data_IF_548627468309
#
_entry.id   IF_548627468309
#
_cell.length_a   1.000
_cell.length_b   1.000
_cell.length_c   1.000
_cell.angle_alpha   90.00
_cell.angle_beta   90.00
_cell.angle_gamma   90.00
#
_symmetry.space_group_name_H-M   'P 1'
#
loop_
_entity.id
_entity.type
_entity.pdbx_description
1 polymer ?
#
# COMPACT_ATOMS: atom_id res chain seq x y z
N UNK A 1 6.34 -12.27 11.13
CA UNK A 1 5.06 -10.94 11.69
C UNK A 1 4.58 -10.56 10.29
N UNK A 2 3.54 -10.95 9.22
CA UNK A 2 2.96 -10.55 8.71
C UNK A 2 2.74 -8.65 8.91
N UNK A 3 2.96 -8.47 7.26
CA UNK A 3 2.99 -6.66 7.17
C UNK A 3 1.72 -6.54 7.43
N UNK A 4 0.83 -5.24 8.37
CA UNK A 4 0.19 -4.90 8.17
C UNK A 4 0.05 -3.92 7.08
N UNK A 5 -1.08 -4.83 6.99
CA UNK A 5 -1.72 -3.96 5.38
C UNK A 5 -2.24 -3.13 5.62
N UNK A 6 -3.10 -2.75 6.50
CA UNK A 6 -4.58 -1.35 6.42
C UNK A 6 -4.76 -1.06 8.13
N UNK A 7 -4.98 0.24 8.49
CA UNK A 7 -5.20 0.55 9.81
C UNK A 7 -6.19 1.77 9.26
N UNK A 8 -6.66 1.86 10.20
CA UNK A 8 -7.83 3.29 10.49
C UNK A 8 -7.09 3.63 11.79
N UNK A 9 -6.94 4.96 11.20
CA UNK A 9 -6.35 5.92 12.45
C UNK A 9 -7.69 7.11 13.14
N UNK A 10 -7.58 6.52 14.46
CA UNK A 10 -9.01 7.58 15.43
C UNK A 10 -8.10 8.51 16.08
N UNK A 11 -7.97 9.79 15.13
CA UNK A 11 -7.20 11.41 15.63
C UNK A 11 -8.25 11.97 16.31
N UNK A 12 -7.81 12.40 17.95
CA UNK A 12 -8.73 13.37 18.74
C UNK A 12 -7.79 13.33 20.04
N UNK A 13 -8.19 14.73 20.48
CA UNK A 13 -7.35 15.07 21.66
C UNK A 13 -7.21 14.23 22.98
N UNK A 14 -8.28 13.32 23.28
CA UNK A 14 -8.68 12.51 24.56
C UNK A 14 -7.88 11.03 24.41
N UNK A 15 -6.92 10.15 24.49
CA UNK A 15 -6.46 8.94 24.50
C UNK A 15 -7.68 7.96 25.02
N UNK A 16 -8.06 8.58 25.78
CA UNK A 16 -9.59 7.44 26.36
C UNK A 16 -10.79 7.12 25.02
N UNK A 17 -11.33 8.32 24.99
CA UNK A 17 -12.51 8.37 23.83
C UNK A 17 -12.07 8.12 22.71
N UNK A 18 -10.54 8.43 22.12
CA UNK A 18 -10.22 7.63 20.84
C UNK A 18 -9.56 5.86 20.50
N UNK A 19 -9.52 5.81 22.13
CA UNK A 19 -9.55 3.80 22.17
C UNK A 19 -10.92 3.60 22.34
N UNK A 20 -12.19 4.42 22.97
CA UNK A 20 -13.30 3.31 23.01
C UNK A 20 -14.10 3.90 21.61
N UNK A 21 -13.28 4.89 20.68
CA UNK A 21 -13.52 4.82 19.05
C UNK A 21 -13.32 3.05 18.52
N UNK A 22 -12.11 3.64 19.08
CA UNK A 22 -10.86 2.21 18.47
C UNK A 22 -11.82 1.04 18.54
N UNK A 23 -11.76 0.58 19.59
CA UNK A 23 -12.74 -0.93 19.71
C UNK A 23 -14.11 -0.95 19.20
N UNK A 24 -15.21 0.62 19.34
CA UNK A 24 -16.07 0.25 18.79
C UNK A 24 -15.83 0.05 17.22
N UNK A 25 -14.66 1.13 16.46
CA UNK A 25 -14.63 0.34 14.83
C UNK A 25 -14.30 -1.27 14.93
N UNK A 26 -13.10 -1.51 15.98
CA UNK A 26 -12.62 -3.23 16.17
C UNK A 26 -13.61 -3.96 15.73
N UNK A 27 -14.80 -3.76 16.57
CA UNK A 27 -16.27 -4.77 16.82
C UNK A 27 -17.01 -4.32 14.82
N UNK A 28 -16.76 -3.40 14.45
CA UNK A 28 -17.64 -2.97 13.38
C UNK A 28 -16.79 -3.44 12.10
N UNK A 29 -15.59 -3.71 12.09
CA UNK A 29 -15.07 -4.33 11.42
C UNK A 29 -15.24 -5.67 11.40
N UNK A 30 -14.98 -6.21 12.27
CA UNK A 30 -15.44 -7.62 12.58
C UNK A 30 -16.43 -8.19 12.08
N UNK A 31 -17.04 -7.67 11.47
CA UNK A 31 -18.53 -7.70 10.69
C UNK A 31 -18.62 -7.53 9.20
N UNK A 32 -17.26 -7.47 8.87
CA UNK A 32 -17.32 -7.51 7.42
C UNK A 32 -16.06 -8.37 6.77
N UNK A 33 -16.79 -9.20 6.08
CA UNK A 33 -16.52 -10.55 5.44
C UNK A 33 -14.87 -10.30 4.68
N UNK A 34 -13.65 -11.28 4.99
CA UNK A 34 -12.80 -11.10 4.22
C UNK A 34 -11.88 -10.13 5.34
N UNK A 35 -12.08 -9.45 6.35
CA UNK A 35 -11.57 -8.56 7.43
C UNK A 35 -10.88 -9.64 8.53
N UNK A 36 -9.27 -10.12 8.59
CA UNK A 36 -8.59 -10.99 9.67
C UNK A 36 -7.93 -10.20 9.94
N UNK A 37 -7.12 -10.45 11.02
CA UNK A 37 -5.76 -10.05 11.99
C UNK A 37 -6.38 -8.68 12.59
N UNK A 38 -7.29 -8.42 12.62
CA UNK A 38 -8.03 -7.80 13.69
C UNK A 38 -7.24 -7.23 15.27
N UNK A 39 -7.06 -5.39 15.31
CA UNK A 39 -6.27 -5.63 17.04
C UNK A 39 -6.39 -4.07 16.73
N UNK A 40 -6.87 -3.73 18.19
CA UNK A 40 -6.58 -2.42 18.79
C UNK A 40 -5.29 -1.99 18.97
N UNK A 41 -4.35 -0.98 18.65
CA UNK A 41 -3.29 -0.74 19.10
C UNK A 41 -3.54 0.01 20.19
N UNK A 42 -3.38 -0.42 21.74
CA UNK A 42 -3.71 -0.18 22.57
C UNK A 42 -2.60 0.93 23.09
N UNK A 43 -2.95 2.10 23.34
CA UNK A 43 -2.38 3.43 23.88
C UNK A 43 -2.32 3.34 25.63
N UNK A 44 -3.63 2.71 26.12
CA UNK A 44 -3.98 2.53 27.98
C UNK A 44 -3.66 1.55 28.07
N UNK A 45 -3.43 0.71 29.10
CA UNK A 45 -3.77 -0.29 29.66
C UNK A 45 -2.58 -0.86 31.05
N UNK A 46 -1.72 -0.35 30.52
CA UNK A 46 -0.41 -0.99 31.44
C UNK A 46 -0.93 -0.54 32.86
N UNK A 47 -0.41 -1.15 33.83
CA UNK A 47 -0.40 -0.67 35.10
C UNK A 47 0.86 0.37 35.34
N UNK A 48 0.63 1.30 35.96
CA UNK A 48 1.84 2.30 36.43
C UNK A 48 1.74 2.53 38.09
N UNK A 49 2.82 2.06 38.46
CA UNK A 49 2.74 3.11 40.25
C UNK A 49 3.11 4.26 40.34
N UNK A 50 2.22 4.85 41.21
CA UNK A 50 2.01 6.18 40.97
C UNK A 50 2.46 6.91 42.70
N UNK A 51 3.46 7.55 42.68
CA UNK A 51 3.84 7.67 44.15
C UNK A 51 3.83 9.16 44.09
N UNK A 52 2.92 9.69 44.88
CA UNK A 52 2.84 11.51 44.62
C UNK A 52 3.07 11.94 46.07
N UNK A 53 4.00 12.99 46.35
CA UNK A 53 4.60 13.57 47.39
C UNK A 53 3.53 13.83 47.61
N UNK A 54 3.28 13.96 49.00
CA UNK A 54 2.43 15.42 49.60
C UNK A 54 3.19 16.29 50.43
N UNK A 55 3.23 17.41 50.23
CA UNK A 55 4.36 18.63 50.08
C UNK A 55 4.23 19.26 51.90
N UNK A 56 2.58 19.04 51.97
CA UNK A 56 2.80 19.71 53.64
C UNK A 56 2.99 18.57 54.60
N UNK A 57 3.22 17.09 54.24
CA UNK A 57 3.45 16.38 54.81
C UNK A 57 5.28 16.28 55.01
N UNK A 58 5.88 16.67 53.72
CA UNK A 58 7.18 16.81 53.54
C UNK A 58 7.63 18.11 54.62
N UNK A 59 7.10 18.63 54.81
CA UNK A 59 7.57 19.92 55.36
C UNK A 59 7.16 19.76 56.73
N UNK A 60 6.32 18.95 57.18
CA UNK A 60 5.99 18.42 58.72
C UNK A 60 6.85 17.76 59.12
N UNK A 61 7.68 16.87 58.26
CA UNK A 61 8.61 15.99 59.04
C UNK A 61 10.33 16.61 58.46
N UNK A 62 10.20 17.41 58.08
CA UNK A 62 11.12 18.09 57.29
C UNK A 62 11.84 17.29 56.90
N UNK A 63 11.27 16.54 55.90
CA UNK A 63 12.51 15.42 54.62
C UNK A 63 12.24 16.30 53.47
N UNK A 64 13.12 16.77 52.74
CA UNK A 64 13.58 16.95 51.76
C UNK A 64 12.96 16.25 50.25
N UNK A 65 12.13 16.82 49.51
CA UNK A 65 11.57 16.38 48.03
C UNK A 65 12.98 15.20 47.30
N UNK A 66 13.68 15.90 47.02
CA UNK A 66 15.19 15.12 46.28
C UNK A 66 15.45 13.97 47.29
N UNK A 67 15.31 14.03 48.37
CA UNK A 67 15.83 12.57 49.77
C UNK A 67 14.71 11.97 49.22
N UNK A 68 13.43 11.76 49.04
CA UNK A 68 12.54 10.99 48.77
C UNK A 68 12.50 10.48 47.72
N UNK A 69 12.68 11.05 46.74
CA UNK A 69 12.90 10.53 45.35
C UNK A 69 14.38 9.89 45.18
N UNK A 70 15.29 10.39 45.53
CA UNK A 70 16.61 9.57 45.52
C UNK A 70 16.67 8.10 46.18
N UNK A 71 15.80 8.08 47.67
CA UNK A 71 15.63 6.73 48.05
C UNK A 71 14.56 5.81 47.30
N UNK A 72 13.66 6.26 46.64
CA UNK A 72 12.91 5.82 46.12
C UNK A 72 13.27 5.60 44.64
N UNK A 73 13.99 5.55 44.51
CA UNK A 73 14.74 5.62 43.05
C UNK A 73 15.83 4.33 43.33
N UNK A 74 16.75 4.36 44.21
CA UNK A 74 17.49 3.70 44.81
C UNK A 74 16.72 2.01 44.96
N UNK A 75 15.72 2.50 46.29
CA UNK A 75 15.18 1.25 46.54
C UNK A 75 14.24 0.15 45.45
N UNK A 76 13.33 0.91 44.15
CA UNK A 76 12.72 0.72 43.36
C UNK A 76 14.11 0.08 42.56
N UNK A 77 13.78 0.89 41.75
CA UNK A 77 15.02 1.05 40.26
C UNK A 77 16.11 0.36 40.47
N UNK A 78 16.85 1.12 41.27
CA UNK A 78 18.47 1.02 41.85
C UNK A 78 19.04 1.92 41.31
N UNK A 79 20.34 2.44 41.99
CA UNK A 79 21.01 3.34 41.99
C UNK A 79 22.78 3.12 41.60
N UNK A 80 23.47 3.65 40.72
CA UNK A 80 24.78 3.18 40.71
C UNK A 80 25.17 4.14 41.70
N UNK A 81 26.25 3.02 42.80
CA UNK A 81 26.86 3.32 43.79
C UNK A 81 28.18 3.50 43.07
N UNK A 82 28.68 3.38 41.99
CA UNK A 82 30.26 3.05 41.87
C UNK A 82 30.27 2.51 40.54
N UNK A 83 31.19 2.60 39.74
CA UNK A 83 31.63 2.21 38.56
C UNK A 83 33.04 1.25 39.31
N UNK A 84 32.49 -0.46 38.48
CA UNK A 84 34.18 -0.94 38.19
C UNK A 84 34.57 -1.26 36.94
N UNK A 85 35.82 -1.32 36.66
CA UNK A 85 36.69 -1.34 35.61
C UNK A 85 36.95 -2.89 35.52
N UNK A 86 37.08 -3.38 34.58
CA UNK A 86 37.61 -4.51 33.83
C UNK A 86 38.24 -4.47 32.63
N UNK A 87 39.54 -4.01 32.35
CA UNK A 87 39.85 -3.55 31.10
C UNK A 87 39.12 -2.65 31.16
N UNK A 88 38.92 -2.80 29.45
CA UNK A 88 37.97 -2.00 28.48
C UNK A 88 36.11 -2.16 29.11
N UNK A 89 36.10 -2.64 30.07
CA UNK A 89 34.76 -3.01 30.39
C UNK A 89 34.41 -2.13 31.60
N UNK A 90 33.10 -1.62 31.32
CA UNK A 90 32.79 -0.77 32.61
C UNK A 90 31.18 -0.88 33.07
N UNK A 91 31.36 -1.89 34.40
CA UNK A 91 30.34 -2.19 35.06
C UNK A 91 29.69 -1.26 36.12
N UNK A 92 28.52 -1.31 36.68
CA UNK A 92 27.41 -0.38 37.66
C UNK A 92 27.83 -1.17 38.40
N UNK A 93 28.46 -0.74 40.03
CA UNK A 93 27.90 -1.22 40.67
C UNK A 93 26.47 -1.12 41.77
N UNK A 94 25.37 -1.68 41.55
CA UNK A 94 24.27 -1.05 41.52
C UNK A 94 23.47 -1.36 42.80
N UNK A 95 23.11 -0.58 44.08
CA UNK A 95 22.25 -0.53 45.35
C UNK A 95 20.67 -0.27 44.96
N UNK A 96 20.33 -1.28 45.40
CA UNK A 96 19.05 -1.59 45.17
C UNK A 96 18.23 -2.95 46.45
N UNK A 97 17.02 -2.34 46.98
CA UNK A 97 16.05 -3.34 47.84
C UNK A 97 16.12 -4.34 47.07
N UNK A 98 16.22 -5.33 47.67
CA UNK A 98 15.93 -7.30 47.83
C UNK A 98 14.24 -6.99 46.82
N UNK A 99 13.90 -8.04 46.21
CA UNK A 99 12.82 -8.29 45.43
C UNK A 99 11.43 -8.06 46.66
N UNK A 100 11.43 -8.89 47.41
CA UNK A 100 10.55 -9.10 48.95
C UNK A 100 10.41 -7.79 49.24
N UNK A 101 11.00 -6.57 49.05
CA UNK A 101 11.12 -5.84 50.01
C UNK A 101 10.10 -3.99 48.52
N UNK A 102 9.89 -4.74 47.44
CA UNK A 102 9.09 -3.95 46.13
C UNK A 102 8.25 -4.46 45.35
N UNK A 103 7.51 -5.25 45.84
CA UNK A 103 6.54 -6.32 44.74
C UNK A 103 5.23 -5.45 45.01
N UNK A 104 4.53 -4.99 46.13
CA UNK A 104 3.68 -4.55 45.78
C UNK A 104 3.74 -2.78 46.87
N UNK A 105 2.37 -2.15 46.58
CA UNK A 105 2.48 -1.08 47.30
C UNK A 105 2.66 -0.80 48.57
N UNK A 106 2.26 -1.76 49.41
CA UNK A 106 2.37 -1.95 51.01
C UNK A 106 3.80 -2.13 51.33
N UNK A 107 4.44 -2.85 50.61
CA UNK A 107 5.84 -2.70 50.71
C UNK A 107 6.97 -1.46 50.21
N UNK A 108 6.42 -1.05 49.00
CA UNK A 108 6.85 -0.35 48.60
C UNK A 108 6.85 1.64 49.79
N UNK A 109 5.43 1.15 50.66
CA UNK A 109 5.33 2.46 51.39
C UNK A 109 5.98 2.31 52.74
N UNK A 110 6.55 1.12 53.16
CA UNK A 110 7.32 0.94 54.34
C UNK A 110 8.70 1.31 53.75
N UNK A 111 9.42 1.94 52.94
CA UNK A 111 10.52 2.45 52.42
C UNK A 111 11.05 3.39 53.38
N UNK A 112 11.56 3.53 54.28
CA UNK A 112 11.94 4.77 55.16
C UNK A 112 12.74 5.84 54.65
N UNK A 113 12.69 6.76 54.74
CA UNK A 113 13.49 8.22 54.27
C UNK A 113 13.93 8.57 55.80
N UNK A 114 14.93 9.30 55.89
CA UNK A 114 15.89 9.85 56.71
C UNK A 114 15.05 11.29 57.41
N UNK A 115 14.95 11.62 57.74
CA UNK A 115 14.32 13.18 58.19
C UNK A 115 15.80 13.86 58.84
N UNK A 116 15.82 14.89 58.53
CA UNK A 116 16.37 16.27 59.19
C UNK A 116 16.72 15.97 60.42
N UNK A 117 15.93 15.65 61.49
CA UNK A 117 16.14 15.55 62.62
C UNK A 117 16.75 13.78 63.15
N UNK A 118 16.99 13.16 62.04
CA UNK A 118 17.80 11.34 61.88
C UNK A 118 16.35 10.38 62.71
N UNK A 119 14.85 10.83 62.29
CA UNK A 119 13.84 9.81 62.51
C UNK A 119 14.25 9.05 60.84
N UNK A 120 13.19 8.19 60.90
CA UNK A 120 13.05 7.49 59.99
C UNK A 120 11.79 7.07 59.72
N UNK A 121 10.94 7.88 58.53
CA UNK A 121 9.50 8.26 57.86
C UNK A 121 9.36 6.86 57.08
N UNK A 122 8.35 6.24 56.92
CA UNK A 122 7.90 5.56 55.77
C UNK A 122 7.55 6.36 54.87
N UNK A 123 7.75 5.88 53.61
CA UNK A 123 6.97 6.75 52.61
C UNK A 123 5.54 6.46 52.20
N UNK A 124 4.73 6.08 52.88
CA UNK A 124 3.28 6.30 53.05
C UNK A 124 2.93 6.99 53.56
N UNK A 125 3.83 7.64 54.77
CA UNK A 125 3.30 9.05 55.33
C UNK A 125 3.53 10.02 55.09
N UNK A 126 4.22 9.77 53.30
CA UNK A 126 4.94 11.07 52.53
C UNK A 126 4.13 10.94 51.39
N UNK A 127 3.67 10.21 51.14
CA UNK A 127 3.47 10.11 49.77
C UNK A 127 2.11 9.54 49.58
N UNK A 128 1.00 9.42 48.46
CA UNK A 128 -0.29 8.73 48.00
C UNK A 128 0.68 7.74 47.05
N UNK A 129 0.32 6.33 47.51
CA UNK A 129 0.82 5.45 46.33
C UNK A 129 0.21 4.60 46.38
N UNK A 130 -0.61 4.40 44.53
CA UNK A 130 -1.70 3.84 43.73
C UNK A 130 -0.96 3.31 42.92
N UNK A 131 -1.98 2.35 42.14
CA UNK A 131 -1.75 1.71 40.92
C UNK A 131 -2.97 2.36 40.06
N UNK A 132 -2.61 3.10 39.23
CA UNK A 132 -3.12 3.35 37.60
C UNK A 132 -2.99 2.91 36.73
N UNK A 133 -3.82 2.77 35.95
CA UNK A 133 -3.97 2.82 34.66
C UNK A 133 -3.52 3.84 33.57
N UNK A 134 -1.81 3.83 33.26
CA UNK A 134 -1.69 5.20 32.41
C UNK A 134 -1.79 4.76 30.73
N UNK A 135 -1.41 5.77 30.20
CA UNK A 135 -1.07 5.62 28.76
C UNK A 135 0.45 5.12 28.63
N UNK A 136 0.36 3.67 27.87
CA UNK A 136 1.82 2.88 27.60
C UNK A 136 2.65 3.44 26.71
N UNK A 137 1.91 4.04 25.73
CA UNK A 137 2.53 4.79 24.43
C UNK A 137 1.55 5.81 23.67
N UNK A 138 1.73 7.18 23.27
CA UNK A 138 1.02 8.33 22.75
C UNK A 138 1.58 8.23 21.54
N UNK A 139 1.04 7.53 20.62
CA UNK A 139 1.05 7.51 19.06
C UNK A 139 0.87 8.94 18.47
N UNK A 140 1.32 9.67 17.52
CA UNK A 140 1.24 10.91 17.30
C UNK A 140 1.10 10.73 15.48
N UNK A 141 0.97 11.52 14.92
CA UNK A 141 0.77 11.93 13.73
C UNK A 141 0.59 13.11 12.95
N UNK A 142 1.47 14.02 12.38
CA UNK A 142 1.20 15.64 12.27
C UNK A 142 0.93 16.23 13.04
N UNK A 143 1.88 16.20 14.55
CA UNK A 143 1.41 16.49 15.89
C UNK A 143 0.50 15.94 16.53
N UNK A 144 -0.47 15.18 16.02
CA UNK A 144 -1.77 14.63 16.64
C UNK A 144 -1.95 13.47 17.05
N UNK A 145 -2.68 13.54 18.34
CA UNK A 145 -2.50 11.98 18.99
C UNK A 145 -3.77 11.06 18.20
N UNK A 146 -3.48 9.69 18.17
CA UNK A 146 -4.54 9.14 17.50
C UNK A 146 -3.95 7.49 18.18
N UNK A 147 -5.45 6.71 18.30
CA UNK A 147 -5.50 5.39 18.63
C UNK A 147 -5.59 4.87 16.86
N UNK A 148 -4.82 3.40 16.74
CA UNK A 148 -5.61 2.71 15.03
C UNK A 148 -5.55 1.06 15.90
N UNK A 149 -6.69 1.07 14.82
CA UNK A 149 -7.15 -0.21 15.01
C UNK A 149 -6.01 -0.72 13.23
N UNK A 150 -5.37 -1.71 13.31
CA UNK A 150 -4.98 -2.50 12.42
C UNK A 150 -5.79 -3.82 11.95
N UNK A 151 -5.56 -4.07 10.73
CA UNK A 151 -6.21 -5.44 10.18
C UNK A 151 -6.20 -5.58 8.61
N UNK A 152 -5.91 -6.94 8.54
CA UNK A 152 -5.94 -7.48 7.37
C UNK A 152 -6.85 -7.88 6.30
N UNK A 153 -6.72 -7.88 5.11
CA UNK A 153 -7.72 -7.90 3.88
C UNK A 153 -7.05 -9.37 3.59
N UNK A 154 -8.03 -10.58 3.49
CA UNK A 154 -7.64 -11.84 2.76
C UNK A 154 -9.08 -12.73 2.42
N UNK A 155 -8.39 -13.55 0.87
CA UNK A 155 -9.87 -13.95 0.70
C UNK A 155 -10.75 -13.09 -0.70
N UNK A 156 -10.12 -11.47 -0.58
CA UNK A 156 -11.40 -10.83 -0.96
C UNK A 156 -10.49 -9.38 -1.41
N UNK A 157 -11.13 -9.00 -2.64
CA UNK A 157 -10.66 -7.54 -3.35
C UNK A 157 -10.24 -6.17 -1.99
N UNK A 158 -8.97 -5.88 -1.66
CA UNK A 158 -9.01 -4.94 -0.92
C UNK A 158 -9.78 -3.91 -1.09
N UNK A 159 -9.89 -3.31 -2.04
CA UNK A 159 -10.94 -1.67 -2.13
C UNK A 159 -12.18 -1.66 -1.85
N UNK A 160 -12.83 -3.32 -2.18
CA UNK A 160 -14.47 -3.43 -1.73
C UNK A 160 -14.60 -3.57 -0.54
N UNK A 161 -13.76 -4.41 0.09
CA UNK A 161 -13.84 -4.58 1.77
C UNK A 161 -13.69 -3.37 2.25
N UNK A 162 -12.76 -2.71 2.32
CA UNK A 162 -12.12 -1.29 2.82
C UNK A 162 -13.22 -0.17 2.08
N UNK A 163 -14.11 -0.39 1.07
CA UNK A 163 -15.78 0.38 0.65
C UNK A 163 -16.07 -0.06 1.75
N UNK A 164 -16.35 -0.84 2.03
CA UNK A 164 -17.86 -1.86 2.71
C UNK A 164 -17.18 -1.31 4.24
N UNK A 165 -16.27 -1.78 4.21
CA UNK A 165 -15.62 -1.54 6.09
C UNK A 165 -16.01 0.14 6.37
N UNK A 166 -16.03 1.04 5.32
CA UNK A 166 -15.81 2.82 5.63
C UNK A 166 -17.50 2.99 6.03
N UNK A 167 -18.07 2.37 4.99
CA UNK A 167 -20.08 2.66 4.98
C UNK A 167 -20.46 2.45 6.40
N UNK A 168 -19.90 1.12 6.74
CA UNK A 168 -19.94 0.14 8.17
C UNK A 168 -19.60 1.57 9.13
N UNK A 169 -18.55 1.71 9.23
CA UNK A 169 -17.93 2.63 10.64
C UNK A 169 -18.70 4.05 9.77
N UNK A 170 -18.11 4.45 9.03
CA UNK A 170 -19.72 5.62 8.81
C UNK A 170 -21.12 5.78 9.38
N UNK A 171 -21.47 4.95 8.98
CA UNK A 171 -23.17 4.59 9.35
C UNK A 171 -23.26 4.45 10.78
N UNK A 172 -22.26 3.59 11.62
CA UNK A 172 -22.60 3.24 12.81
C UNK A 172 -22.07 4.09 14.07
N UNK A 173 -21.03 5.18 13.57
CA UNK A 173 -19.94 5.88 14.69
C UNK A 173 -19.93 7.37 14.16
N UNK A 174 -20.74 8.29 15.59
CA UNK A 174 -20.63 9.36 15.02
C UNK A 174 -19.35 10.29 16.09
N UNK A 175 -19.04 10.63 15.54
CA UNK A 175 -17.52 10.99 15.53
C UNK A 175 -17.69 12.47 16.43
N UNK A 176 -16.92 12.47 17.80
CA UNK A 176 -17.36 14.02 18.40
C UNK A 176 -16.85 15.09 18.00
N UNK A 177 -16.61 15.82 18.08
CA UNK A 177 -16.35 17.82 17.44
C UNK A 177 -14.70 17.38 17.62
N UNK A 178 -13.77 17.60 16.70
CA UNK A 178 -12.27 17.49 16.97
C UNK A 178 -11.73 15.86 16.67
N UNK A 179 -12.54 15.11 16.46
CA UNK A 179 -12.23 13.77 16.02
C UNK A 179 -12.05 13.42 14.39
N UNK A 180 -11.17 13.02 13.78
CA UNK A 180 -11.46 12.42 12.74
C UNK A 180 -10.70 10.93 12.27
N UNK A 181 -11.24 10.42 11.40
CA UNK A 181 -10.44 9.09 10.69
C UNK A 181 -9.98 9.22 9.77
N UNK A 182 -8.74 8.62 9.83
CA UNK A 182 -7.76 8.20 8.51
C UNK A 182 -7.52 6.91 7.88
N UNK A 183 -7.92 6.32 7.05
CA UNK A 183 -7.29 4.57 6.32
C UNK A 183 -6.65 5.12 5.56
N UNK A 184 -5.60 4.21 6.34
CA UNK A 184 -3.71 4.50 6.03
C UNK A 184 -3.31 2.85 6.04
N UNK A 185 -1.94 2.73 5.16
CA UNK A 185 -1.48 1.59 4.40
C UNK A 185 -1.90 1.15 3.28
N UNK A 186 -1.42 0.32 2.87
CA UNK A 186 -1.42 -0.51 1.41
C UNK A 186 -2.64 0.05 1.02
N UNK A 187 -3.92 0.30 1.54
CA UNK A 187 -5.38 0.92 0.44
C UNK A 187 -4.75 2.47 0.06
N UNK A 188 -4.12 3.55 1.23
CA UNK A 188 -3.60 4.83 0.64
C UNK A 188 -3.03 4.75 -0.14
N UNK A 189 -1.93 3.75 -0.36
CA UNK A 189 -0.85 3.68 -1.27
C UNK A 189 -1.60 3.04 -2.65
N UNK A 190 -2.19 2.21 -2.51
CA UNK A 190 -3.13 1.66 -3.76
C UNK A 190 -4.45 2.77 -4.45
N UNK A 191 -5.07 3.54 -3.60
CA UNK A 191 -5.84 5.15 -4.15
C UNK A 191 -4.98 5.86 -4.57
N UNK A 192 -3.61 6.67 -4.18
CA UNK A 192 -2.89 6.95 -5.05
C UNK A 192 -2.32 6.77 -6.00
N UNK A 193 -1.83 5.35 -6.14
CA UNK A 193 -1.10 4.84 -7.45
C UNK A 193 -2.40 4.55 -8.41
N UNK A 194 -3.27 4.30 -8.29
CA UNK A 194 -4.56 4.16 -8.44
C UNK A 194 -5.10 5.50 -9.47
N UNK A 195 -5.11 6.50 -8.60
CA UNK A 195 -5.30 8.38 -9.03
C UNK A 195 -4.08 8.41 -10.33
N UNK A 196 -3.09 8.12 -9.63
CA UNK A 196 -2.05 8.52 -10.57
C UNK A 196 -1.80 7.24 -12.20
N UNK A 197 -2.09 6.49 -11.80
CA UNK A 197 -2.31 5.68 -13.48
C UNK A 197 -3.50 6.38 -14.19
N UNK A 198 -4.91 6.95 -13.74
CA UNK A 198 -5.89 7.32 -14.45
C UNK A 198 -5.43 8.61 -14.87
N UNK A 199 -4.31 9.21 -14.45
CA UNK A 199 -3.62 10.49 -15.10
C UNK A 199 -2.67 10.09 -16.19
N UNK A 200 -1.67 9.51 -15.98
CA UNK A 200 -0.55 9.28 -16.61
C UNK A 200 -0.88 8.27 -17.91
N UNK A 201 -2.20 7.56 -17.55
CA UNK A 201 -2.41 6.47 -18.99
C UNK A 201 -2.53 7.24 -20.12
N UNK A 202 -3.86 8.65 -19.89
CA UNK A 202 -3.86 9.24 -21.21
C UNK A 202 -3.14 10.14 -21.52
N UNK A 203 -2.56 10.50 -20.21
CA UNK A 203 -1.10 11.72 -21.27
C UNK A 203 -0.19 10.58 -22.03
N UNK A 204 0.22 9.18 -21.67
CA UNK A 204 1.06 8.24 -22.67
C UNK A 204 0.86 8.34 -23.94
N UNK A 205 -0.68 8.10 -23.62
CA UNK A 205 -1.47 7.43 -25.30
C UNK A 205 -1.76 8.43 -25.84
N UNK A 206 -2.05 9.84 -25.49
CA UNK A 206 -1.67 10.98 -25.93
C UNK A 206 -0.67 11.26 -26.73
N UNK A 207 0.98 11.11 -26.13
CA UNK A 207 2.13 11.36 -26.50
C UNK A 207 2.83 10.77 -27.50
N UNK A 208 1.90 9.05 -27.15
CA UNK A 208 2.54 8.29 -28.62
C UNK A 208 1.58 8.38 -30.03
N UNK A 209 -0.05 8.90 -29.29
CA UNK A 209 -0.47 9.23 -30.71
C UNK A 209 0.15 10.56 -31.51
N UNK A 210 0.75 11.63 -31.14
CA UNK A 210 1.71 12.38 -31.30
C UNK A 210 2.72 12.00 -31.96
N UNK A 211 3.66 11.05 -31.60
CA UNK A 211 4.86 10.15 -31.91
C UNK A 211 4.38 9.53 -33.25
N UNK A 212 3.32 8.59 -33.01
CA UNK A 212 2.47 8.16 -34.50
C UNK A 212 2.08 8.89 -35.53
N UNK A 213 1.56 9.87 -34.98
CA UNK A 213 1.44 11.11 -36.08
C UNK A 213 2.27 11.38 -36.53
N UNK A 214 3.60 11.66 -36.11
CA UNK A 214 4.26 12.86 -36.82
C UNK A 214 5.24 11.47 -37.63
N UNK A 215 5.30 10.36 -37.10
CA UNK A 215 5.88 9.14 -38.00
C UNK A 215 5.23 8.83 -39.06
N UNK A 216 3.92 8.70 -39.19
CA UNK A 216 3.11 8.54 -40.26
C UNK A 216 2.75 9.48 -41.01
N UNK A 217 2.63 11.10 -40.66
CA UNK A 217 1.86 11.84 -41.21
C UNK A 217 0.47 12.13 -41.51
N UNK A 218 -0.25 11.38 -41.00
CA UNK A 218 -1.36 10.93 -41.16
C UNK A 218 -2.63 10.19 -39.94
N UNK A 219 -2.87 11.10 -39.08
CA UNK A 219 -3.70 10.36 -37.69
C UNK A 219 -4.79 9.04 -38.38
N UNK A 220 -4.61 8.71 -39.46
CA UNK A 220 -6.00 7.57 -39.71
C UNK A 220 -5.19 6.55 -39.61
N UNK A 221 -3.24 6.35 -39.52
CA UNK A 221 -2.60 5.71 -39.50
C UNK A 221 -2.41 5.40 -37.96
N UNK A 222 -2.06 6.16 -37.67
CA UNK A 222 -1.76 6.58 -36.17
C UNK A 222 -2.97 6.27 -35.15
N UNK A 223 -4.23 6.25 -35.48
CA UNK A 223 -5.28 5.85 -34.64
C UNK A 223 -5.69 4.35 -35.50
N UNK A 224 -5.17 4.05 -36.45
CA UNK A 224 -5.25 2.43 -36.80
C UNK A 224 -4.42 1.71 -35.58
N UNK A 225 -3.24 2.21 -35.64
CA UNK A 225 -2.18 1.29 -34.77
C UNK A 225 -2.80 1.32 -33.32
N UNK A 226 -2.98 2.98 -32.96
CA UNK A 226 -3.65 2.70 -31.42
C UNK A 226 -4.84 1.80 -31.51
N UNK A 227 -5.61 1.69 -32.39
CA UNK A 227 -6.36 0.66 -31.88
C UNK A 227 -6.69 -0.64 -31.59
N UNK A 228 -5.05 -0.99 -31.70
CA UNK A 228 -4.22 -2.27 -30.82
C UNK A 228 -4.46 -2.61 -29.08
N UNK A 229 -4.50 -1.46 -28.29
CA UNK A 229 -4.59 -1.37 -27.38
C UNK A 229 -6.09 -1.84 -26.25
N UNK A 230 -6.80 -1.00 -27.16
CA UNK A 230 -8.16 -1.67 -26.59
C UNK A 230 -8.68 -3.27 -26.88
N UNK A 231 -8.06 -4.06 -27.68
CA UNK A 231 -7.73 -5.69 -27.99
C UNK A 231 -7.13 -5.98 -26.83
N UNK A 232 -5.82 -5.60 -26.61
CA UNK A 232 -5.19 -5.74 -25.72
C UNK A 232 -5.21 -5.87 -24.45
N UNK A 233 -6.28 -4.90 -24.10
CA UNK A 233 -6.46 -4.58 -22.56
C UNK A 233 -7.72 -5.89 -22.74
N UNK A 234 -8.57 -6.07 -23.58
CA UNK A 234 -9.19 -6.89 -23.22
C UNK A 234 -9.21 -8.07 -23.05
N UNK A 235 -7.91 -8.67 -24.02
CA UNK A 235 -6.90 -9.76 -23.62
C UNK A 235 -6.50 -10.27 -21.64
N UNK A 236 -6.00 -9.08 -21.43
CA UNK A 236 -5.33 -8.57 -20.09
C UNK A 236 -6.22 -8.51 -19.33
N UNK A 237 -7.76 -8.27 -19.38
CA UNK A 237 -8.70 -8.14 -18.53
C UNK A 237 -9.04 -9.94 -18.43
N UNK A 238 -9.71 -10.69 -19.18
CA UNK A 238 -10.01 -11.78 -19.12
C UNK A 238 -8.88 -12.67 -18.94
N UNK A 239 -7.56 -11.96 -18.74
CA UNK A 239 -6.79 -13.32 -18.16
C UNK A 239 -6.84 -12.89 -16.50
N UNK A 240 -6.93 -12.24 -16.57
CA UNK A 240 -7.16 -11.26 -14.63
C UNK A 240 -8.13 -12.18 -14.33
N UNK A 241 -9.67 -12.35 -14.58
CA UNK A 241 -10.85 -12.55 -14.68
C UNK A 241 -10.68 -14.46 -14.30
N UNK A 242 -10.13 -14.99 -15.69
CA UNK A 242 -9.79 -16.77 -15.84
C UNK A 242 -8.86 -16.97 -14.64
N UNK A 243 -7.56 -16.09 -14.09
CA UNK A 243 -7.14 -16.62 -12.97
C UNK A 243 -7.69 -16.11 -11.60
N UNK A 244 -8.84 -15.33 -11.65
CA UNK A 244 -9.14 -15.36 -9.97
C UNK A 244 -8.70 -13.92 -9.62
N UNK A 245 -7.52 -13.37 -10.27
CA UNK A 245 -6.80 -11.99 -9.60
C UNK A 245 -7.75 -10.83 -9.83
N UNK A 246 -7.72 -10.18 -8.64
CA UNK A 246 -8.43 -8.48 -8.82
C UNK A 246 -7.28 -7.42 -9.49
N UNK A 247 -7.75 -6.32 -10.10
CA UNK A 247 -7.01 -5.58 -10.50
C UNK A 247 -5.88 -4.86 -9.29
N UNK A 248 -5.04 -5.00 -9.60
CA UNK A 248 -3.95 -4.32 -8.94
C UNK A 248 -3.00 -2.91 -9.31
N UNK A 249 -1.96 -2.93 -8.93
CA UNK A 249 -1.01 -1.27 -9.44
C UNK A 249 -0.51 -2.06 -10.35
N UNK A 250 0.45 -3.40 -9.90
CA UNK A 250 1.19 -4.10 -11.01
C UNK A 250 0.45 -4.68 -12.16
N UNK A 251 -0.72 -5.22 -12.10
CA UNK A 251 -1.71 -5.49 -13.47
C UNK A 251 -1.61 -3.96 -13.73
N UNK A 252 -1.97 -3.02 -13.71
CA UNK A 252 -1.74 -1.51 -14.20
C UNK A 252 -0.21 -1.31 -15.30
N UNK A 253 0.62 -1.36 -14.54
CA UNK A 253 2.15 -1.12 -14.89
C UNK A 253 1.97 -2.48 -16.13
N UNK A 254 1.27 -3.80 -15.62
CA UNK A 254 1.55 -4.62 -16.67
C UNK A 254 0.79 -4.06 -18.26
N UNK A 255 -0.36 -3.47 -18.21
CA UNK A 255 -1.04 -3.01 -19.20
C UNK A 255 -0.35 -1.66 -19.60
N UNK A 256 0.41 -0.76 -18.87
CA UNK A 256 1.21 -0.25 -19.70
C UNK A 256 2.29 -0.68 -20.95
N UNK A 257 2.74 -1.52 -20.29
CA UNK A 257 4.02 -2.78 -20.87
C UNK A 257 3.21 -3.41 -21.66
N UNK A 258 2.61 -3.86 -21.81
CA UNK A 258 1.74 -4.62 -23.47
C UNK A 258 1.22 -3.49 -24.13
N UNK A 259 0.42 -2.56 -23.53
CA UNK A 259 0.60 -1.50 -24.63
C UNK A 259 1.85 -1.15 -25.46
N UNK A 260 2.89 -0.89 -25.21
CA UNK A 260 4.03 -0.70 -25.74
C UNK A 260 4.14 -1.79 -26.88
N UNK A 261 4.66 -2.79 -26.35
CA UNK A 261 4.47 -3.96 -27.20
C UNK A 261 3.59 -3.80 -28.30
N UNK A 262 2.00 -3.94 -27.98
CA UNK A 262 1.16 -3.75 -29.08
C UNK A 262 0.81 -2.71 -30.41
N UNK A 263 1.61 -1.94 -29.65
CA UNK A 263 1.74 -0.44 -30.48
C UNK A 263 2.97 -1.03 -31.62
N UNK A 264 4.06 -1.05 -31.03
CA UNK A 264 5.28 -1.53 -32.16
C UNK A 264 4.51 -2.87 -32.33
N UNK A 265 4.07 -3.41 -32.75
CA UNK A 265 3.51 -4.79 -33.72
C UNK A 265 2.88 -3.73 -34.53
N UNK A 266 1.55 -3.02 -34.58
CA UNK A 266 0.54 -2.82 -35.15
C UNK A 266 1.85 -1.37 -36.36
N UNK A 267 3.00 -0.38 -35.57
CA UNK A 267 3.56 0.39 -36.43
C UNK A 267 4.58 -0.34 -37.34
N UNK A 268 4.92 -1.83 -37.25
CA UNK A 268 5.56 -2.28 -37.94
C UNK A 268 4.72 -3.21 -39.33
N UNK A 269 3.47 -3.70 -38.80
CA UNK A 269 2.82 -4.23 -40.00
C UNK A 269 2.16 -2.81 -40.54
N UNK A 270 2.06 -1.50 -40.52
CA UNK A 270 1.12 -0.73 -41.11
C UNK A 270 2.69 -0.10 -42.13
N UNK A 271 3.49 0.11 -41.47
CA UNK A 271 4.45 0.28 -42.31
C UNK A 271 5.13 -0.35 -43.71
N UNK A 272 5.10 -1.89 -43.53
CA UNK A 272 5.28 -2.96 -44.19
C UNK A 272 4.23 -3.22 -45.27
N UNK A 273 2.60 -2.56 -44.49
CA UNK A 273 1.53 -2.51 -45.84
C UNK A 273 1.69 -1.09 -46.85
N UNK A 274 2.28 0.01 -46.04
CA UNK A 274 2.48 1.22 -46.99
C UNK A 274 3.41 1.00 -48.02
N UNK A 275 4.77 0.46 -47.38
CA UNK A 275 6.26 -0.30 -48.25
C UNK A 275 5.30 -0.73 -49.65
N UNK A 276 4.50 -2.09 -49.78
CA UNK A 276 3.96 -2.74 -50.57
C UNK A 276 3.31 -1.67 -51.39
N UNK A 277 2.03 -0.76 -50.94
CA UNK A 277 1.44 -0.51 -51.89
C UNK A 277 2.48 0.97 -52.84
N UNK A 278 2.98 1.44 -52.31
CA UNK A 278 4.69 2.08 -52.75
C UNK A 278 5.15 1.33 -54.20
N UNK A 279 4.93 -0.23 -53.60
CA UNK A 279 5.84 -1.48 -55.14
C UNK A 279 4.37 -1.29 -55.94
N UNK A 280 3.25 -0.99 -55.98
CA UNK A 280 2.14 -1.27 -56.86
C UNK A 280 1.82 -2.11 -56.84
N UNK A 281 1.52 -3.16 -55.47
CA UNK A 281 0.25 -4.29 -55.32
C UNK A 281 -0.48 -3.86 -55.23
N UNK A 282 -1.82 -4.49 -55.37
CA UNK A 282 -2.80 -4.10 -55.28
C UNK A 282 -3.05 -4.00 -53.59
N UNK A 283 -4.28 -3.34 -53.17
CA UNK A 283 -4.81 -3.17 -52.02
C UNK A 283 -4.78 -4.32 -51.14
N UNK A 284 -5.77 -5.67 -51.68
CA UNK A 284 -5.80 -6.87 -50.86
C UNK A 284 -4.36 -7.41 -50.97
N UNK A 285 -3.37 -7.45 -52.24
CA UNK A 285 -2.20 -8.50 -52.09
C UNK A 285 -0.86 -7.16 -51.26
N UNK A 286 -1.23 -5.83 -51.11
CA UNK A 286 0.07 -5.50 -50.10
C UNK A 286 -0.56 -6.26 -48.67
N UNK A 287 -1.71 -5.95 -48.18
CA UNK A 287 -2.42 -6.51 -46.52
C UNK A 287 -1.56 -7.74 -46.62
N UNK A 288 -2.05 -8.92 -47.52
CA UNK A 288 -1.53 -10.47 -48.00
C UNK A 288 -0.09 -10.01 -47.52
N UNK A 289 0.64 -9.49 -48.04
CA UNK A 289 2.15 -9.77 -48.54
C UNK A 289 2.66 -9.23 -46.83
N UNK A 290 2.19 -7.76 -46.49
CA UNK A 290 2.70 -7.46 -45.05
C UNK A 290 2.14 -8.03 -43.87
N UNK A 291 0.85 -8.68 -44.04
CA UNK A 291 0.77 -10.06 -42.91
C UNK A 291 1.65 -11.49 -42.89
N UNK A 292 1.56 -11.97 -43.85
CA UNK A 292 2.46 -12.92 -44.03
C UNK A 292 3.76 -12.84 -43.59
N UNK A 293 4.95 -11.54 -44.16
CA UNK A 293 6.33 -11.09 -44.31
C UNK A 293 6.13 -11.05 -42.31
N UNK A 294 4.98 -10.79 -41.45
CA UNK A 294 5.03 -10.34 -40.15
C UNK A 294 4.50 -11.18 -39.37
N UNK A 295 3.92 -12.35 -40.04
CA UNK A 295 3.43 -13.61 -39.02
C UNK A 295 4.53 -14.05 -37.84
N UNK A 296 5.36 -14.69 -38.39
CA UNK A 296 6.71 -15.51 -37.34
C UNK A 296 6.90 -14.08 -36.75
N UNK A 297 7.40 -12.96 -37.09
CA UNK A 297 8.30 -11.69 -35.97
C UNK A 297 7.04 -12.01 -34.56
N UNK A 298 5.49 -11.23 -35.30
CA UNK A 298 4.74 -11.38 -33.66
C UNK A 298 4.66 -12.56 -32.96
N UNK A 299 4.37 -13.48 -33.97
CA UNK A 299 4.05 -14.90 -33.32
C UNK A 299 5.58 -15.17 -32.10
N UNK A 300 6.60 -14.97 -32.57
CA UNK A 300 7.74 -15.02 -31.73
C UNK A 300 7.92 -14.43 -30.54
N UNK A 301 7.76 -12.96 -30.92
CA UNK A 301 8.00 -11.90 -29.65
C UNK A 301 6.74 -12.16 -28.77
N UNK A 302 5.70 -12.40 -29.19
CA UNK A 302 4.96 -12.88 -28.42
C UNK A 302 4.89 -14.07 -27.51
N UNK A 303 5.08 -15.18 -28.07
CA UNK A 303 5.77 -16.39 -27.51
C UNK A 303 7.06 -15.94 -26.26
N UNK A 304 8.58 -15.19 -27.01
CA UNK A 304 9.01 -15.08 -25.94
C UNK A 304 8.49 -14.45 -24.62
N UNK A 305 8.21 -13.31 -25.10
CA UNK A 305 7.59 -12.80 -23.88
C UNK A 305 7.01 -13.44 -22.62
N UNK A 306 5.70 -14.17 -23.16
CA UNK A 306 4.89 -15.29 -22.41
C UNK A 306 5.76 -16.69 -21.66
N UNK A 307 6.62 -17.18 -22.55
CA UNK A 307 7.70 -17.81 -22.10
C UNK A 307 8.67 -17.18 -21.10
N UNK A 308 9.03 -16.13 -21.16
CA UNK A 308 9.75 -15.28 -20.34
C UNK A 308 9.28 -14.96 -18.92
N UNK A 309 7.70 -14.42 -18.85
CA UNK A 309 7.03 -13.99 -17.84
C UNK A 309 6.31 -15.32 -17.34
N UNK A 310 6.66 -16.30 -17.34
CA UNK A 310 5.56 -17.65 -17.31
C UNK A 310 6.11 -18.05 -15.85
N UNK A 311 7.48 -17.88 -15.25
CA UNK A 311 7.87 -18.35 -14.08
C UNK A 311 7.52 -17.31 -12.87
N UNK A 312 7.03 -15.88 -13.78
CA UNK A 312 6.46 -15.27 -12.86
C UNK A 312 5.24 -15.58 -12.31
N UNK A 313 4.32 -15.81 -13.86
CA UNK A 313 2.92 -15.78 -13.66
C UNK A 313 2.59 -17.41 -12.36
N UNK A 314 3.56 -18.04 -12.44
CA UNK A 314 3.28 -19.57 -12.10
C UNK A 314 3.76 -18.85 -10.45
N UNK A 315 4.34 -18.42 -9.92
CA UNK A 315 5.66 -18.32 -8.35
C UNK A 315 4.03 -18.07 -7.71
N UNK A 316 4.31 -18.32 -6.32
CA UNK A 316 3.82 -18.59 -5.11
C UNK A 316 4.27 -18.26 -4.07
N UNK A 317 5.68 -18.23 -4.27
CA UNK A 317 6.43 -17.35 -3.29
C UNK A 317 6.04 -15.88 -2.59
N UNK A 318 6.62 -15.55 -1.26
CA UNK A 318 6.82 -14.29 -0.77
C UNK A 318 6.98 -13.70 -1.43
N UNK A 319 6.64 -12.08 -1.80
CA UNK A 319 6.77 -11.24 -2.58
C UNK A 319 6.49 -11.68 -4.08
N UNK A 320 5.71 -12.77 -4.45
CA UNK A 320 5.18 -13.12 -6.05
C UNK A 320 3.92 -12.31 -6.24
N UNK A 321 3.16 -11.60 -4.90
CA UNK A 321 1.76 -11.13 -5.05
C UNK A 321 1.70 -10.07 -6.03
N UNK A 322 2.97 -9.48 -6.13
CA UNK A 322 3.01 -8.15 -6.92
C UNK A 322 3.57 -8.56 -8.23
N UNK A 323 4.45 -9.73 -8.80
CA UNK A 323 5.00 -9.74 -9.76
C UNK A 323 3.73 -10.43 -11.10
N UNK A 324 3.23 -11.47 -9.97
CA UNK A 324 1.94 -12.40 -10.96
C UNK A 324 1.19 -11.51 -11.75
N UNK A 325 0.44 -10.56 -10.75
CA UNK A 325 -0.89 -10.15 -11.76
C UNK A 325 -0.38 -9.14 -13.13
N UNK A 326 0.77 -8.41 -12.76
CA UNK A 326 1.50 -8.35 -13.96
C UNK A 326 1.86 -8.98 -15.19
N UNK A 327 2.93 -10.22 -14.43
CA UNK A 327 2.45 -11.38 -15.62
C UNK A 327 1.57 -11.66 -16.47
N UNK A 328 0.42 -12.18 -15.73
CA UNK A 328 -0.67 -12.55 -16.29
C UNK A 328 -1.24 -11.55 -16.94
N UNK A 329 -1.24 -10.29 -16.92
CA UNK A 329 -1.86 -9.06 -17.52
C UNK A 329 -0.98 -9.40 -18.91
N UNK A 330 0.11 -9.24 -18.79
CA UNK A 330 1.24 -9.28 -20.21
C UNK A 330 1.01 -10.89 -20.93
N UNK A 331 0.90 -11.95 -20.14
CA UNK A 331 0.70 -12.93 -21.25
C UNK A 331 -0.66 -12.79 -21.67
N UNK A 332 -1.69 -13.16 -21.10
CA UNK A 332 -3.02 -13.03 -21.50
C UNK A 332 -3.09 -11.76 -23.15
N UNK A 333 -2.66 -10.62 -22.50
CA UNK A 333 -2.77 -9.39 -23.33
C UNK A 333 -2.17 -9.78 -24.28
N UNK A 334 -1.06 -10.02 -24.23
CA UNK A 334 -0.30 -11.06 -25.80
C UNK A 334 -1.14 -11.68 -26.93
N UNK A 335 -1.76 -12.26 -26.12
CA UNK A 335 -2.90 -13.64 -26.83
C UNK A 335 -3.40 -12.71 -27.47
N UNK A 336 -4.17 -11.92 -26.82
CA UNK A 336 -5.53 -11.60 -27.58
C UNK A 336 -4.99 -10.37 -28.46
N UNK A 337 -4.03 -9.72 -28.29
CA UNK A 337 -3.45 -8.44 -29.02
C UNK A 337 -2.82 -9.46 -29.96
N UNK A 338 -2.11 -10.82 -30.13
CA UNK A 338 -1.63 -11.33 -31.62
C UNK A 338 -2.78 -11.90 -31.96
N UNK A 339 -3.83 -12.60 -31.74
CA UNK A 339 -4.81 -12.80 -32.21
C UNK A 339 -5.37 -11.55 -33.03
N UNK A 340 -5.90 -10.51 -32.45
CA UNK A 340 -6.38 -9.44 -33.21
C UNK A 340 -5.33 -9.29 -34.80
N UNK A 341 -4.30 -9.06 -33.93
CA UNK A 341 -2.98 -8.14 -34.96
C UNK A 341 -2.79 -9.21 -36.27
N UNK A 342 -3.16 -10.93 -36.15
CA UNK A 342 -3.36 -11.54 -37.21
C UNK A 342 -4.97 -11.88 -37.90
N UNK A 343 -5.43 -11.64 -37.48
CA UNK A 343 -7.06 -11.72 -37.77
C UNK A 343 -8.09 -10.55 -37.97
N UNK A 344 -7.85 -9.81 -37.13
CA UNK A 344 -9.04 -8.34 -37.42
C UNK A 344 -8.24 -7.19 -37.65
N UNK A 345 -7.36 -6.94 -37.39
CA UNK A 345 -6.47 -5.81 -38.09
C UNK A 345 -6.44 -5.58 -39.40
N UNK A 346 -5.60 -6.72 -39.60
CA UNK A 346 -5.60 -6.38 -41.46
C UNK A 346 -6.72 -6.59 -42.08
N UNK A 347 -8.00 -6.79 -41.88
CA UNK A 347 -9.46 -6.31 -42.32
C UNK A 347 -9.97 -4.97 -41.87
N UNK A 348 -10.00 -4.60 -40.87
CA UNK A 348 -9.56 -3.21 -40.69
C UNK A 348 -9.10 -2.71 -41.17
N UNK A 349 -7.46 -2.62 -41.42
CA UNK A 349 -6.77 -1.86 -41.95
C UNK A 349 -6.93 -1.73 -43.69
N UNK A 350 -7.63 -2.73 -44.34
CA UNK A 350 -8.17 -2.86 -45.76
C UNK A 350 -9.09 -2.50 -46.20
N UNK A 351 -10.27 -2.47 -45.13
CA UNK A 351 -11.38 -1.40 -44.78
C UNK A 351 -11.21 0.00 -44.80
N UNK A 352 -10.53 0.63 -43.93
CA UNK A 352 -9.85 1.66 -43.93
C UNK A 352 -9.18 2.50 -45.41
N UNK A 353 -8.73 1.50 -45.58
CA UNK A 353 -7.89 1.87 -46.93
C UNK A 353 -8.61 1.95 -48.03
N UNK A 354 -9.33 0.93 -48.28
CA UNK A 354 -10.63 0.82 -49.56
C UNK A 354 -11.68 2.29 -49.70
N UNK A 355 -11.95 2.65 -48.20
CA UNK A 355 -12.22 3.82 -48.90
C UNK A 355 -11.57 5.46 -48.74
N UNK A 356 -10.14 4.90 -48.69
CA UNK A 356 -9.75 5.97 -48.82
C UNK A 356 -8.91 5.72 -50.86
N UNK A 357 -8.05 4.43 -51.10
CA UNK A 357 -8.13 4.54 -52.09
C UNK A 357 -8.83 4.74 -53.38
N UNK A 358 -10.75 4.05 -53.33
CA UNK A 358 -11.58 4.30 -54.13
C UNK A 358 -12.28 4.92 -53.86
N UNK A 359 -13.02 5.76 -54.85
CA UNK A 359 -14.13 6.61 -54.65
C UNK A 359 -15.50 5.56 -54.90
N UNK A 360 -16.28 6.42 -54.57
CA UNK A 360 -17.87 5.93 -54.51
C UNK A 360 -18.13 4.49 -55.48
N UNK A 361 -17.82 5.00 -56.43
CA UNK A 361 -17.72 4.54 -57.98
C UNK A 361 -16.81 3.30 -58.27
N UNK A 362 -15.73 3.04 -57.39
CA UNK A 362 -14.95 2.20 -57.35
C UNK A 362 -13.78 2.56 -58.34
N UNK A 363 -13.57 3.82 -58.89
CA UNK A 363 -12.35 4.39 -59.37
C UNK A 363 -11.41 4.74 -58.53
N UNK A 364 -10.13 4.66 -58.89
CA UNK A 364 -9.04 4.77 -58.22
C UNK A 364 -8.61 6.65 -57.96
N UNK A 365 -8.60 6.58 -56.63
CA UNK A 365 -8.21 8.69 -56.53
C UNK A 365 -6.74 8.22 -56.45
N UNK A 366 -6.25 8.93 -57.88
CA UNK A 366 -5.12 9.31 -57.95
C UNK A 366 -4.27 10.14 -56.59
N UNK A 367 -3.25 9.76 -56.22
CA UNK A 367 -2.86 10.21 -54.95
C UNK A 367 -3.47 11.23 -53.59
N UNK A 368 -2.87 10.49 -52.49
CA UNK A 368 -3.07 10.65 -51.13
C UNK A 368 -2.63 9.34 -50.25
N UNK A 369 -1.43 9.21 -50.25
CA UNK A 369 -0.59 8.20 -50.11
C UNK A 369 0.61 8.92 -49.72
#
# INVERSE_FOLDING_TARGET
ALPISIAVKVFGKDLYESQKLAVQIDKILGTVEGIEDLGVIRNIGQPELRIELDEQKLARYGVAKEDVQSIIEMAIGGKSASLLYEDERKFNIMVRYNPEFRQNEDQIGKILVPASDGAMIPVKELADIRTITGPLLIFRDNHTRFCAVKFSVRGRDMGTAVAEAQKKVNAAIHLPEGYSLKWTGDFENQQRASKRLAQVVPVSIAIIFVILFVLFSNARDAGLVLLNVPFAAVGGIAALLLTGFNFSISAGIGFIALFGICIQNGVIMISDIKHNLHTRLSLPDAVKTGMRSRIRSIVMTAAMAAIGLMPAAMSHGIGSESQRPLAIVIIGGLIGATFFALFVFPLIVEWVYSKMLYDKEGNLLQRKL
#
